data_IF_587830882102
#
_entry.id   IF_587830882102
#
_cell.length_a   1.000
_cell.length_b   1.000
_cell.length_c   1.000
_cell.angle_alpha   90.00
_cell.angle_beta   90.00
_cell.angle_gamma   90.00
#
_symmetry.space_group_name_H-M   'P 1'
#
loop_
_entity.id
_entity.type
_entity.pdbx_description
1 polymer ?
#
# COMPACT_ATOMS: atom_id res chain seq x y z
N UNK A 1 -2.93 -11.68 11.05
CA UNK A 1 -1.77 -10.50 10.69
C UNK A 1 -1.63 -10.48 9.43
N UNK A 2 -2.01 -10.21 8.37
CA UNK A 2 -2.16 -10.10 6.75
C UNK A 2 -0.76 -9.52 6.44
N UNK A 3 0.45 -9.56 5.94
CA UNK A 3 1.36 -9.19 5.10
C UNK A 3 1.55 -9.91 3.81
N UNK A 4 1.62 -9.20 2.61
CA UNK A 4 2.14 -9.16 1.25
C UNK A 4 3.50 -9.28 0.92
N UNK A 5 4.30 -9.59 0.61
CA UNK A 5 5.56 -8.95 0.03
C UNK A 5 5.60 -9.20 -1.50
N UNK A 6 6.26 -8.35 -2.30
CA UNK A 6 6.31 -8.00 -3.44
C UNK A 6 7.84 -6.90 -3.71
N UNK A 7 7.64 -7.64 -4.99
CA UNK A 7 9.21 -6.83 -5.43
C UNK A 7 8.91 -5.50 -6.72
N UNK A 8 9.44 -4.78 -6.91
CA UNK A 8 9.52 -3.38 -7.45
C UNK A 8 10.67 -3.13 -8.08
N UNK A 9 11.02 -2.78 -9.84
CA UNK A 9 12.02 -2.00 -10.26
C UNK A 9 11.71 -0.46 -9.90
N UNK A 10 12.61 -0.01 -8.91
CA UNK A 10 12.62 1.39 -8.69
C UNK A 10 13.95 2.05 -8.84
N UNK A 11 14.09 2.57 -9.72
CA UNK A 11 15.29 3.22 -10.26
C UNK A 11 16.01 2.65 -10.69
N UNK A 12 16.00 1.11 -11.51
CA UNK A 12 16.67 0.44 -12.08
C UNK A 12 17.10 -0.18 -10.85
N UNK A 13 17.09 -0.31 -9.47
CA UNK A 13 17.38 -1.47 -8.74
C UNK A 13 15.81 -2.63 -8.14
N UNK A 14 16.08 -4.02 -7.99
CA UNK A 14 14.99 -4.65 -7.38
C UNK A 14 14.80 -4.07 -6.13
N UNK A 15 13.45 -3.40 -5.52
CA UNK A 15 13.45 -3.11 -4.55
C UNK A 15 12.38 -3.86 -3.50
N UNK A 16 12.94 -4.70 -2.51
CA UNK A 16 11.50 -5.47 -2.05
C UNK A 16 10.89 -4.82 -0.92
N UNK A 17 9.53 -4.99 -0.97
CA UNK A 17 8.49 -4.04 -0.24
C UNK A 17 7.78 -5.08 0.37
N UNK A 18 6.73 -4.58 1.32
CA UNK A 18 6.07 -5.15 2.39
C UNK A 18 4.76 -4.72 2.41
N UNK A 19 3.37 -5.08 1.64
CA UNK A 19 1.91 -3.82 1.90
C UNK A 19 1.72 -5.18 3.11
N UNK A 20 0.68 -4.37 4.29
CA UNK A 20 0.11 -4.83 5.54
C UNK A 20 -0.93 -4.13 5.70
N UNK A 21 -2.08 -4.79 6.22
CA UNK A 21 -2.90 -3.97 6.85
C UNK A 21 -2.73 -3.31 7.91
N UNK A 22 -2.70 -2.24 7.95
CA UNK A 22 -2.43 -1.14 8.99
C UNK A 22 -3.68 -1.19 10.32
N UNK A 23 -2.99 -1.62 11.71
CA UNK A 23 -4.13 -1.97 12.83
C UNK A 23 -3.75 -0.34 13.05
N UNK A 24 -5.36 0.20 13.47
CA UNK A 24 -5.89 1.38 13.31
C UNK A 24 -6.91 1.75 13.82
N UNK A 25 -7.60 3.08 14.63
CA UNK A 25 -8.80 3.42 14.26
C UNK A 25 -9.63 3.33 13.02
N UNK A 26 -8.95 3.65 12.16
CA UNK A 26 -10.03 3.15 11.27
C UNK A 26 -9.41 2.07 10.30
N UNK A 27 -10.23 1.38 10.23
CA UNK A 27 -10.50 -0.18 9.63
C UNK A 27 -10.11 0.08 8.04
N UNK A 28 -8.98 -1.09 7.49
CA UNK A 28 -9.46 -0.80 6.07
C UNK A 28 -7.81 0.05 5.24
N UNK A 29 -7.25 0.45 6.00
CA UNK A 29 -5.47 0.94 5.67
C UNK A 29 -4.81 0.04 5.39
N UNK A 30 -4.25 0.46 4.21
CA UNK A 30 -2.79 -0.35 3.83
C UNK A 30 -1.70 0.20 3.83
N UNK A 31 -0.29 -0.56 4.52
CA UNK A 31 0.32 0.23 4.41
C UNK A 31 1.75 -0.62 3.58
N UNK A 32 2.00 0.20 2.64
CA UNK A 32 3.48 -0.27 2.03
C UNK A 32 4.78 0.37 2.20
N UNK A 33 5.59 -0.41 2.90
CA UNK A 33 6.99 -0.35 3.29
C UNK A 33 8.28 -1.18 3.12
N UNK A 34 9.16 -0.41 3.06
CA UNK A 34 10.20 -1.37 2.67
C UNK A 34 10.64 -2.43 3.26
N UNK A 35 10.90 -3.52 2.92
CA UNK A 35 10.71 -5.44 3.69
C UNK A 35 12.51 -4.92 4.48
N UNK A 36 13.19 -4.33 4.13
CA UNK A 36 15.11 -4.02 4.48
C UNK A 36 14.82 -3.37 5.51
N UNK A 37 13.73 -2.12 5.86
CA UNK A 37 14.28 -1.49 6.58
C UNK A 37 12.94 -1.10 8.18
N UNK A 38 11.50 -1.51 7.14
CA UNK A 38 10.27 -1.68 7.80
C UNK A 38 9.67 0.23 7.64
N UNK A 39 10.48 0.72 6.99
CA UNK A 39 10.34 2.84 6.06
C UNK A 39 8.56 2.09 5.63
N UNK A 40 7.97 3.27 6.44
CA UNK A 40 6.87 3.14 5.35
C UNK A 40 7.01 4.45 4.46
N UNK A 41 6.68 4.25 2.90
CA UNK A 41 6.22 4.88 1.87
C UNK A 41 5.00 5.16 1.51
N UNK A 42 4.53 4.66 1.58
CA UNK A 42 3.03 4.98 1.17
C UNK A 42 1.70 4.02 2.07
N UNK A 43 0.40 5.07 2.24
CA UNK A 43 -0.60 4.64 3.50
C UNK A 43 -1.32 4.69 2.41
N UNK A 44 -2.52 3.86 2.21
CA UNK A 44 -3.60 3.55 1.29
C UNK A 44 -4.97 3.65 2.12
N UNK A 45 -6.23 4.61 2.56
CA UNK A 45 -6.87 4.12 3.22
C UNK A 45 -8.53 3.84 2.08
N UNK A 46 -8.45 3.10 2.64
CA UNK A 46 -9.86 2.58 2.01
C UNK A 46 -11.78 2.91 2.83
N UNK A 47 -11.30 4.14 3.37
CA UNK A 47 -12.17 4.82 3.78
C UNK A 47 -13.36 5.83 2.99
N UNK A 48 -12.38 6.02 1.95
CA UNK A 48 -13.04 6.43 0.94
C UNK A 48 -14.05 6.12 -0.08
N UNK A 49 -13.98 4.98 0.08
CA UNK A 49 -15.10 4.06 -0.98
C UNK A 49 -16.31 3.77 -0.31
N UNK A 50 -17.00 5.34 -0.31
CA UNK A 50 -18.29 5.59 -0.37
C UNK A 50 -19.16 4.49 -1.51
N UNK A 51 -19.71 3.25 -0.85
CA UNK A 51 -21.34 2.76 -1.72
C UNK A 51 -21.15 1.45 -1.81
N UNK A 52 -20.19 0.97 -3.14
CA UNK A 52 -20.31 -0.08 -4.19
C UNK A 52 -19.38 -1.29 -3.59
N UNK A 53 -18.27 -1.10 -3.23
CA UNK A 53 -17.57 -1.86 -2.88
C UNK A 53 -17.38 -2.57 -1.25
N UNK A 54 -18.06 -1.96 -0.80
CA UNK A 54 -18.07 -2.23 1.09
C UNK A 54 -18.05 -3.88 0.97
N UNK A 55 -18.72 -4.89 -0.13
CA UNK A 55 -18.70 -6.10 -0.09
C UNK A 55 -17.44 -6.56 -0.57
N UNK A 56 -16.34 -5.93 -1.27
CA UNK A 56 -15.49 -6.67 -1.53
C UNK A 56 -14.51 -6.28 -0.95
N UNK A 57 -14.27 -5.39 0.32
CA UNK A 57 -13.52 -4.88 1.37
C UNK A 57 -13.29 -5.82 1.97
N UNK A 58 -14.53 -6.87 1.79
CA UNK A 58 -14.82 -7.77 3.12
C UNK A 58 -13.42 -8.72 3.12
N UNK A 59 -12.87 -9.62 1.79
CA UNK A 59 -11.06 -9.78 1.68
C UNK A 59 -10.44 -8.73 1.65
N UNK A 60 -9.31 -9.04 2.95
CA UNK A 60 -8.18 -8.20 3.03
C UNK A 60 -6.99 -8.52 1.94
N UNK A 61 -7.24 -9.83 1.48
CA UNK A 61 -6.10 -10.27 0.44
C UNK A 61 -6.20 -9.26 -0.53
N UNK A 62 -7.54 -8.83 -1.22
CA UNK A 62 -7.92 -8.19 -2.14
C UNK A 62 -7.49 -6.85 -2.02
N UNK A 63 -7.91 -6.19 -0.50
CA UNK A 63 -7.76 -4.65 -0.48
C UNK A 63 -6.21 -4.67 -0.76
N UNK A 64 -5.44 -5.30 -0.27
CA UNK A 64 -3.90 -5.15 -0.07
C UNK A 64 -3.42 -5.31 -1.84
N UNK A 65 -3.67 -6.56 -2.33
CA UNK A 65 -3.43 -6.24 -3.32
C UNK A 65 -3.73 -5.25 -4.71
N UNK A 66 -4.98 -4.67 -3.78
CA UNK A 66 -5.47 -3.76 -5.34
C UNK A 66 -4.41 -2.17 -4.87
N UNK A 67 -4.02 -2.21 -3.67
CA UNK A 67 -3.50 -0.98 -3.01
C UNK A 67 -1.66 -1.23 -3.84
N UNK A 68 -1.37 -2.56 -4.04
CA UNK A 68 -0.18 -2.95 -4.04
C UNK A 68 -0.50 -2.35 -5.65
N UNK A 69 -1.27 -2.41 -6.42
CA UNK A 69 -1.55 -2.72 -7.86
C UNK A 69 -1.89 -0.63 -8.62
N UNK A 70 -2.69 -0.17 -7.18
CA UNK A 70 -2.57 1.19 -7.20
C UNK A 70 -1.36 1.97 -7.49
N UNK A 71 -0.62 1.70 -6.03
CA UNK A 71 0.78 2.34 -5.49
C UNK A 71 1.78 2.14 -7.24
N UNK A 72 1.66 1.05 -7.28
CA UNK A 72 2.51 0.42 -9.11
C UNK A 72 1.58 1.34 -10.00
N UNK A 73 0.34 1.31 -10.25
CA UNK A 73 0.57 2.37 -11.12
C UNK A 73 0.35 3.52 -11.40
N UNK A 74 0.33 4.24 -10.28
CA UNK A 74 0.64 5.49 -10.36
C UNK A 74 1.79 5.80 -9.61
N UNK A 75 3.03 5.34 -9.48
CA UNK A 75 3.94 5.04 -9.45
C UNK A 75 4.29 5.90 -7.81
N UNK A 76 3.47 5.40 -7.10
CA UNK A 76 3.53 6.00 -5.50
C UNK A 76 5.05 5.98 -4.36
N UNK A 77 5.28 4.82 -4.78
CA UNK A 77 6.08 3.65 -4.22
C UNK A 77 7.89 5.00 -4.82
N UNK A 78 8.08 4.80 -6.27
CA UNK A 78 9.00 5.48 -6.41
C UNK A 78 9.02 7.04 -5.92
N UNK A 79 7.83 7.67 -6.23
CA UNK A 79 7.72 8.78 -5.51
C UNK A 79 8.30 9.30 -3.99
N UNK A 80 7.41 8.54 -3.45
CA UNK A 80 7.73 8.48 -2.03
C UNK A 80 9.12 8.36 -1.78
N UNK A 81 9.97 7.42 -2.15
CA UNK A 81 11.49 7.48 -2.33
C UNK A 81 12.11 8.54 -3.02
N UNK A 82 11.48 9.12 -4.04
CA UNK A 82 12.29 9.96 -4.44
C UNK A 82 12.16 11.29 -3.68
N UNK A 83 11.08 12.29 -3.28
CA UNK A 83 10.98 12.74 -2.62
C UNK A 83 11.18 12.74 -0.73
N UNK A 84 11.34 11.42 -0.62
CA UNK A 84 11.18 11.26 0.76
C UNK A 84 10.31 11.11 1.75
N UNK A 85 8.94 11.73 1.11
CA UNK A 85 8.12 11.42 1.92
C UNK A 85 7.31 10.72 1.86
N UNK A 86 5.84 10.32 2.88
CA UNK A 86 5.06 9.24 2.72
C UNK A 86 3.84 9.70 1.89
N UNK A 87 3.81 8.83 0.61
CA UNK A 87 2.62 9.30 0.10
C UNK A 87 1.25 8.40 0.20
N UNK A 88 0.28 9.63 0.54
CA UNK A 88 -0.78 9.07 1.42
C UNK A 88 -1.78 9.44 0.75
N UNK A 89 -2.88 8.07 0.19
CA UNK A 89 -3.88 8.47 -0.85
C UNK A 89 -5.27 7.39 -0.25
N UNK A 90 -6.24 7.76 -1.17
CA UNK A 90 -7.22 6.72 -0.76
C UNK A 90 -7.54 5.89 -1.97
N UNK A 91 -8.13 4.28 -1.42
CA UNK A 91 -7.70 3.40 -2.71
C UNK A 91 -9.29 3.64 -3.70
#
# INVERSE_FOLDING_TARGET
MMIQNFEQMIGGKLTQLCASLGEGPTPHRVIISLAESAKTLVVLDASGFIGTLKADIEDPEKLVADAIAKARNEGLIERAIATGTIQETSL
#
